data_IF_416088276443
#
_entry.id   IF_416088276443
#
_cell.length_a   1.000
_cell.length_b   1.000
_cell.length_c   1.000
_cell.angle_alpha   90.00
_cell.angle_beta   90.00
_cell.angle_gamma   90.00
#
_symmetry.space_group_name_H-M   'P 1'
#
loop_
_entity.id
_entity.type
_entity.pdbx_description
1 polymer ?
#
# COMPACT_ATOMS: atom_id res chain seq x y z
N UNK A 1 11.27 56.84 5.74
CA UNK A 1 12.27 55.72 6.13
C UNK A 1 11.05 54.70 5.74
N UNK A 2 11.66 53.87 4.61
CA UNK A 2 10.63 52.48 4.28
C UNK A 2 11.15 51.49 4.83
N UNK A 3 11.06 50.92 5.41
CA UNK A 3 11.70 49.14 6.06
C UNK A 3 10.92 48.53 5.21
N UNK A 4 12.02 47.73 4.28
CA UNK A 4 11.41 47.06 3.71
C UNK A 4 11.82 45.24 4.18
N UNK A 5 10.62 44.58 4.46
CA UNK A 5 10.75 43.39 4.95
C UNK A 5 10.88 42.62 4.11
N UNK A 6 12.03 41.75 4.22
CA UNK A 6 11.55 40.00 3.35
C UNK A 6 11.25 39.27 3.78
N UNK A 7 10.65 38.11 3.34
CA UNK A 7 9.76 37.28 3.90
C UNK A 7 10.80 35.76 4.22
N UNK A 8 11.12 35.48 4.97
CA UNK A 8 12.08 34.25 5.60
C UNK A 8 11.70 33.12 4.75
N UNK A 9 12.30 32.62 3.48
CA UNK A 9 12.08 31.48 2.91
C UNK A 9 12.08 30.13 4.34
N UNK A 10 11.17 29.04 4.16
CA UNK A 10 11.69 28.03 4.84
C UNK A 10 11.65 26.98 3.93
N UNK A 11 12.99 25.96 4.45
CA UNK A 11 13.53 25.19 3.72
C UNK A 11 12.31 24.14 3.56
N UNK A 12 12.11 23.64 2.22
CA UNK A 12 11.28 22.40 1.98
C UNK A 12 12.33 21.57 2.78
N UNK A 13 11.11 20.41 2.65
CA UNK A 13 11.22 19.11 3.48
C UNK A 13 12.12 18.19 2.53
N UNK A 14 13.62 17.73 2.94
CA UNK A 14 14.28 16.77 2.39
C UNK A 14 13.56 15.78 1.92
N UNK A 15 13.10 15.52 0.59
CA UNK A 15 12.96 13.83 -0.24
C UNK A 15 13.86 13.41 0.50
N UNK A 16 13.67 12.51 1.08
CA UNK A 16 14.75 10.90 1.48
C UNK A 16 14.13 10.54 0.19
N UNK A 17 15.97 10.05 -0.50
CA UNK A 17 15.55 9.00 -1.97
C UNK A 17 15.42 7.87 -1.53
N UNK A 18 15.01 6.75 -2.19
CA UNK A 18 14.39 5.54 -2.10
C UNK A 18 15.82 4.72 -2.36
N UNK A 19 17.21 4.62 -1.72
CA UNK A 19 18.15 4.36 -1.71
C UNK A 19 19.05 3.62 -0.59
N UNK A 20 17.70 2.39 -0.24
CA UNK A 20 18.83 1.48 0.54
C UNK A 20 18.05 0.26 0.98
N UNK A 21 18.04 -0.65 0.40
CA UNK A 21 17.44 -1.97 1.35
C UNK A 21 17.54 -2.78 0.19
N UNK A 22 19.21 -3.13 -0.46
CA UNK A 22 19.43 -4.62 -0.90
C UNK A 22 19.89 -5.89 -0.77
N UNK A 23 18.68 -6.54 0.22
CA UNK A 23 18.98 -7.63 0.75
C UNK A 23 17.97 -8.86 1.03
N UNK A 24 18.09 -9.76 0.08
CA UNK A 24 16.44 -10.22 -0.08
C UNK A 24 16.26 -11.06 0.90
N UNK A 25 16.74 -11.02 2.09
CA UNK A 25 16.21 -12.25 3.22
C UNK A 25 15.35 -10.64 4.12
N UNK A 26 15.45 -9.40 3.34
CA UNK A 26 14.63 -8.03 4.11
C UNK A 26 13.47 -7.85 3.42
N UNK A 27 13.04 -8.59 2.68
CA UNK A 27 11.15 -8.25 1.59
C UNK A 27 10.40 -8.58 3.23
N UNK A 28 10.46 -10.04 3.81
CA UNK A 28 10.02 -10.51 4.64
C UNK A 28 10.00 -10.38 5.90
N UNK A 29 11.30 -10.04 6.36
CA UNK A 29 11.55 -9.61 7.21
C UNK A 29 10.59 -8.25 7.89
N UNK A 30 10.82 -7.34 6.53
CA UNK A 30 10.50 -6.29 6.75
C UNK A 30 8.86 -6.07 7.01
N UNK A 31 8.37 -6.93 5.98
CA UNK A 31 6.70 -6.85 5.88
C UNK A 31 6.35 -7.39 7.40
N UNK A 32 6.76 -8.27 7.75
CA UNK A 32 6.37 -9.05 9.80
C UNK A 32 7.02 -7.57 10.61
N UNK A 33 7.84 -7.00 9.81
CA UNK A 33 8.10 -5.71 10.85
C UNK A 33 7.60 -4.65 11.30
N UNK A 34 7.28 -4.26 9.63
CA UNK A 34 6.80 -2.66 9.56
C UNK A 34 5.18 -2.54 9.32
N UNK A 35 4.98 -4.15 8.65
CA UNK A 35 3.18 -4.16 8.31
C UNK A 35 3.45 -4.33 6.71
N UNK A 36 4.22 -3.72 6.20
CA UNK A 36 4.30 -3.33 4.39
C UNK A 36 5.36 -3.82 3.89
N UNK A 37 4.95 -3.68 2.76
CA UNK A 37 6.61 -3.58 1.51
C UNK A 37 6.12 -3.11 0.28
N UNK A 38 6.51 -1.92 -0.28
CA UNK A 38 6.31 -1.14 -1.63
C UNK A 38 8.03 -1.45 -2.35
N UNK A 39 7.29 -1.85 -3.48
CA UNK A 39 7.78 -2.29 -4.94
C UNK A 39 7.34 -1.52 -6.34
N UNK A 40 8.57 -0.59 -6.82
CA UNK A 40 7.77 0.05 -7.85
C UNK A 40 8.46 -0.83 -9.50
N UNK A 41 7.30 -1.36 -9.44
CA UNK A 41 7.27 -2.49 -10.50
C UNK A 41 6.57 -1.54 -11.40
N UNK A 42 7.02 -1.16 -12.64
CA UNK A 42 6.28 -0.09 -13.68
C UNK A 42 5.63 -0.95 -14.64
N UNK A 43 5.79 -2.08 -15.29
CA UNK A 43 4.69 -3.18 -15.96
C UNK A 43 3.83 -3.49 -15.73
N UNK A 44 3.89 -3.29 -14.17
CA UNK A 44 3.11 -3.62 -13.24
C UNK A 44 1.57 -2.17 -13.46
N UNK A 45 2.57 -1.48 -12.91
CA UNK A 45 1.94 0.07 -13.31
C UNK A 45 1.26 0.44 -14.24
N UNK A 46 2.17 -0.06 -15.31
CA UNK A 46 1.57 0.22 -16.81
C UNK A 46 0.21 -0.72 -17.62
N UNK A 47 0.14 -1.38 -16.61
CA UNK A 47 -0.66 -3.12 -17.19
C UNK A 47 -1.92 -2.19 -16.42
N UNK A 48 -2.00 -1.44 -15.11
CA UNK A 48 -3.23 -1.53 -14.84
C UNK A 48 -3.80 -0.07 -15.23
N UNK A 49 -3.52 0.75 -14.91
CA UNK A 49 -3.60 1.87 -16.29
C UNK A 49 -4.46 1.85 -17.28
N UNK A 50 -3.61 0.72 -17.70
CA UNK A 50 -4.65 0.81 -19.22
C UNK A 50 -5.55 -0.59 -19.19
N UNK A 51 -5.57 -1.33 -18.31
CA UNK A 51 -7.03 -2.01 -17.42
C UNK A 51 -7.96 -1.16 -16.93
N UNK A 52 -7.52 0.18 -16.60
CA UNK A 52 -8.66 1.54 -15.82
C UNK A 52 -9.08 2.04 -17.50
N UNK A 53 -8.16 2.61 -18.19
CA UNK A 53 -8.47 2.82 -19.46
C UNK A 53 -9.32 2.34 -20.23
N UNK A 54 -9.32 1.28 -20.12
CA UNK A 54 -10.19 0.07 -21.12
C UNK A 54 -11.60 -0.62 -20.30
N UNK A 55 -11.81 0.35 -19.54
CA UNK A 55 -12.71 -0.35 -17.96
C UNK A 55 -13.01 -2.07 -17.52
N UNK A 56 -11.65 -2.60 -17.89
CA UNK A 56 -11.53 -3.68 -17.29
C UNK A 56 -10.64 -3.82 -16.79
N UNK A 57 -10.17 -3.19 -15.26
CA UNK A 57 -9.99 -3.26 -14.35
C UNK A 57 -10.82 -4.46 -13.11
N UNK A 58 -12.13 -3.81 -13.70
CA UNK A 58 -13.06 -5.36 -12.32
C UNK A 58 -12.46 -6.47 -13.34
N UNK A 59 -12.29 -6.67 -14.20
CA UNK A 59 -12.85 -8.32 -14.72
C UNK A 59 -11.19 -9.25 -14.76
N UNK A 60 -10.31 -8.97 -14.48
CA UNK A 60 -9.07 -9.28 -14.15
C UNK A 60 -9.07 -10.21 -13.01
N UNK A 61 -8.34 -11.20 -12.36
CA UNK A 61 -7.78 -11.72 -11.19
C UNK A 61 -6.51 -11.50 -11.08
N UNK A 62 -5.88 -12.06 -9.86
CA UNK A 62 -4.44 -12.22 -9.28
C UNK A 62 -3.51 -12.65 -10.57
N UNK A 63 -3.94 -14.06 -11.48
CA UNK A 63 -3.30 -14.32 -11.83
C UNK A 63 -2.78 -13.92 -13.41
N UNK A 64 -3.29 -12.49 -13.60
CA UNK A 64 -2.96 -12.17 -14.86
C UNK A 64 -1.91 -10.87 -14.78
N UNK A 65 -1.20 -10.70 -13.17
CA UNK A 65 -0.15 -10.19 -12.99
C UNK A 65 0.57 -11.13 -12.10
N UNK A 66 0.93 -12.35 -12.16
CA UNK A 66 1.48 -13.09 -12.11
C UNK A 66 2.98 -13.29 -12.58
N UNK A 67 3.12 -13.84 -13.76
CA UNK A 67 4.80 -13.22 -14.71
C UNK A 67 5.63 -12.51 -13.97
N UNK A 68 4.38 -11.10 -13.65
CA UNK A 68 5.28 -10.00 -13.52
C UNK A 68 5.79 -9.78 -11.71
N UNK A 69 4.66 -10.12 -11.49
CA UNK A 69 5.07 -10.49 -9.38
C UNK A 69 6.19 -11.70 -9.33
N UNK A 70 5.86 -12.57 -9.79
CA UNK A 70 7.09 -13.36 -10.03
C UNK A 70 8.44 -13.20 -10.19
N UNK A 71 8.69 -12.25 -11.35
CA UNK A 71 9.71 -11.56 -12.39
C UNK A 71 10.55 -10.87 -11.01
N UNK A 72 9.98 -10.49 -10.02
CA UNK A 72 10.60 -9.26 -8.64
C UNK A 72 10.95 -10.22 -7.62
N UNK A 73 12.51 -10.18 -7.44
CA UNK A 73 12.91 -11.36 -6.14
C UNK A 73 11.91 -11.26 -4.90
N UNK A 74 12.21 -9.96 -4.70
CA UNK A 74 11.19 -9.35 -3.27
C UNK A 74 10.04 -9.80 -2.96
N UNK A 75 9.07 -9.49 -4.33
CA UNK A 75 8.04 -9.55 -4.45
C UNK A 75 7.50 -11.46 -4.48
N UNK A 76 8.27 -12.28 -5.17
CA UNK A 76 8.61 -13.24 -5.05
C UNK A 76 8.45 -14.09 -3.93
N UNK A 77 9.51 -13.62 -3.25
CA UNK A 77 9.85 -13.86 -1.98
C UNK A 77 8.83 -13.91 -0.87
N UNK A 78 8.00 -12.91 -0.85
CA UNK A 78 6.88 -12.52 -0.14
C UNK A 78 5.17 -13.53 -0.41
N UNK A 79 5.33 -13.21 -1.80
CA UNK A 79 4.58 -14.49 -2.04
C UNK A 79 4.51 -15.77 -2.18
N UNK A 80 5.85 -16.31 -2.06
CA UNK A 80 6.17 -17.83 -1.70
C UNK A 80 5.84 -18.02 0.18
N UNK A 81 5.65 -16.86 0.81
CA UNK A 81 5.09 -17.27 2.54
C UNK A 81 3.37 -17.04 2.58
N UNK A 82 2.25 -17.23 1.08
CA UNK A 82 1.48 -16.66 1.33
C UNK A 82 0.87 -17.27 0.09
N UNK A 83 0.55 -18.27 -0.10
CA UNK A 83 0.33 -18.68 -1.49
C UNK A 83 -1.37 -18.93 -1.81
N UNK A 84 -1.86 -18.90 -0.87
CA UNK A 84 -3.37 -19.25 -1.06
C UNK A 84 -4.16 -17.77 -1.38
N UNK A 85 -4.64 -17.37 -2.90
CA UNK A 85 -5.08 -16.38 -2.92
C UNK A 85 -6.70 -16.27 -2.29
N UNK A 86 -7.10 -15.46 -1.91
CA UNK A 86 -8.83 -15.47 -1.34
C UNK A 86 -9.38 -14.70 -2.39
N UNK A 87 -10.80 -14.84 -2.23
CA UNK A 87 -12.01 -14.22 -3.12
C UNK A 87 -12.05 -12.51 -3.17
N UNK A 88 -11.14 -11.79 -2.44
CA UNK A 88 -11.23 -10.92 -1.94
C UNK A 88 -10.69 -9.61 -3.42
N UNK A 89 -11.34 -9.28 -4.09
CA UNK A 89 -11.05 -7.97 -4.86
C UNK A 89 -11.72 -6.46 -4.88
N UNK A 90 -11.00 -5.68 -4.92
CA UNK A 90 -11.73 -4.38 -4.92
C UNK A 90 -11.30 -3.56 -5.62
N UNK A 91 -11.66 -2.51 -6.73
CA UNK A 91 -11.29 -1.52 -7.31
C UNK A 91 -11.13 -0.55 -5.97
N UNK A 92 -9.73 0.11 -5.50
CA UNK A 92 -9.58 1.14 -4.85
C UNK A 92 -9.20 2.22 -4.97
N UNK A 93 -9.26 3.63 -4.15
CA UNK A 93 -8.88 4.60 -4.62
C UNK A 93 -8.81 5.78 -3.67
N UNK A 94 -8.67 6.89 -4.21
CA UNK A 94 -8.36 7.89 -2.43
C UNK A 94 -9.34 7.72 -1.50
N UNK A 95 -8.95 7.75 -0.63
CA UNK A 95 -9.61 7.81 0.98
C UNK A 95 -8.94 8.91 1.96
N UNK A 96 -9.72 9.57 2.30
CA UNK A 96 -9.08 10.82 3.21
C UNK A 96 -8.07 10.39 4.50
N UNK A 97 -9.46 9.05 5.14
CA UNK A 97 -8.97 8.54 6.39
C UNK A 97 -8.48 7.70 6.46
N UNK A 98 -7.50 7.36 7.21
CA UNK A 98 -6.78 5.94 7.55
C UNK A 98 -7.58 4.98 8.00
N UNK A 99 -7.29 3.93 6.73
CA UNK A 99 -8.20 2.73 7.13
C UNK A 99 -7.14 1.79 6.90
N UNK A 100 -7.82 0.36 7.82
CA UNK A 100 -7.24 -1.01 7.12
C UNK A 100 -8.23 -1.89 6.77
N UNK A 101 -8.20 -3.00 6.02
CA UNK A 101 -9.12 -3.84 6.14
C UNK A 101 -9.80 -4.68 7.06
N UNK A 102 -10.91 -4.57 7.08
CA UNK A 102 -11.62 -5.12 8.01
C UNK A 102 -12.03 -6.99 7.86
N UNK A 103 -10.90 -7.26 7.62
CA UNK A 103 -10.93 -8.98 7.28
C UNK A 103 -9.87 -9.40 8.25
N UNK A 104 -10.16 -9.28 9.74
CA UNK A 104 -9.49 -9.60 10.48
C UNK A 104 -9.67 -11.73 10.55
N UNK A 105 -10.57 -12.31 9.92
CA UNK A 105 -11.36 -13.59 9.67
C UNK A 105 -10.41 -13.97 8.43
N UNK A 106 -11.26 -13.16 7.43
CA UNK A 106 -10.45 -13.90 5.47
C UNK A 106 -9.73 -13.77 5.10
N UNK A 107 -8.57 -13.19 5.75
CA UNK A 107 -6.98 -12.84 5.52
C UNK A 107 -6.68 -12.91 6.93
N UNK A 108 -6.11 -12.90 7.76
CA UNK A 108 -5.43 -13.89 9.04
C UNK A 108 -5.10 -14.95 8.95
N UNK A 109 -3.77 -15.35 9.05
CA UNK A 109 -2.56 -15.10 8.78
C UNK A 109 -2.35 -14.29 7.26
N UNK A 110 -2.26 -13.46 6.68
CA UNK A 110 -2.51 -12.91 5.40
C UNK A 110 -1.73 -11.55 4.88
N UNK A 111 -2.13 -10.98 3.90
CA UNK A 111 -1.79 -9.98 3.46
C UNK A 111 -2.41 -9.60 1.52
N UNK A 112 -2.84 -8.38 2.00
CA UNK A 112 -3.03 -7.34 1.29
C UNK A 112 -2.44 -6.72 0.00
N UNK A 113 -2.37 -7.11 -1.45
CA UNK A 113 -1.64 -6.69 -2.74
C UNK A 113 -2.39 -5.44 -2.76
N UNK A 114 -2.07 -4.60 -3.32
CA UNK A 114 -1.93 -3.26 -4.12
C UNK A 114 -1.89 -3.18 -5.50
N UNK A 115 -2.20 -3.74 -6.30
CA UNK A 115 -2.12 -3.24 -7.70
C UNK A 115 -1.64 -1.73 -7.88
N UNK A 116 -1.03 -0.66 -8.03
CA UNK A 116 -0.87 0.46 -8.56
C UNK A 116 -0.60 1.09 -9.53
N UNK A 117 -1.59 1.87 -9.88
CA UNK A 117 -1.70 2.40 -11.67
C UNK A 117 -0.34 4.29 -11.40
N UNK A 118 0.42 4.51 -12.52
CA UNK A 118 0.80 5.67 -12.46
C UNK A 118 0.30 6.93 -12.37
N UNK A 119 0.29 8.11 -11.55
CA UNK A 119 0.75 8.36 -10.54
C UNK A 119 0.00 7.50 -9.62
N UNK A 120 0.98 6.82 -8.01
CA UNK A 120 0.17 6.58 -7.27
C UNK A 120 0.83 7.71 -5.97
N UNK A 121 0.11 7.54 -4.55
CA UNK A 121 0.69 8.21 -3.98
C UNK A 121 -0.19 7.91 -2.44
N UNK A 122 0.71 7.44 -1.41
CA UNK A 122 0.02 6.99 -0.24
C UNK A 122 0.57 6.85 0.73
N UNK A 123 0.36 6.93 1.99
CA UNK A 123 0.57 6.62 3.18
C UNK A 123 0.69 5.22 3.89
N UNK A 124 1.69 4.70 4.99
CA UNK A 124 1.29 3.59 5.85
C UNK A 124 1.60 4.22 7.34
N UNK A 125 0.87 3.63 7.86
CA UNK A 125 0.96 3.48 9.32
C UNK A 125 2.06 2.47 9.96
N UNK A 126 3.30 2.75 10.22
CA UNK A 126 3.98 2.05 10.75
C UNK A 126 4.18 0.78 12.12
N UNK A 127 4.02 -0.10 11.84
CA UNK A 127 3.95 -0.58 13.52
C UNK A 127 1.77 -0.75 13.96
N UNK A 128 1.41 -0.18 13.07
CA UNK A 128 -0.03 -0.67 13.50
C UNK A 128 -0.89 -1.67 13.08
N UNK A 129 0.09 -2.69 12.76
CA UNK A 129 -0.67 -4.08 12.02
C UNK A 129 -0.49 -5.00 13.75
N UNK A 130 0.28 -4.05 14.41
CA UNK A 130 -0.13 -5.11 15.92
C UNK A 130 -0.91 -4.15 16.82
N UNK A 131 -1.41 -3.03 16.72
CA UNK A 131 -2.63 -3.26 17.78
C UNK A 131 -3.73 -4.43 17.86
N UNK A 132 -4.10 -3.64 19.33
CA UNK A 132 -5.44 -4.52 19.56
C UNK A 132 -6.64 -3.98 18.74
N UNK A 133 -7.82 -4.47 18.61
CA UNK A 133 -9.05 -4.35 17.12
C UNK A 133 -10.43 -4.25 18.26
N UNK A 134 -11.10 -3.29 18.38
CA UNK A 134 -12.49 -3.16 18.78
C UNK A 134 -12.91 -3.20 17.36
N UNK A 135 -13.61 -4.76 17.17
CA UNK A 135 -14.24 -5.17 16.47
C UNK A 135 -15.54 -4.39 15.67
N UNK A 136 -15.47 -3.38 15.12
CA UNK A 136 -16.74 -3.07 14.25
C UNK A 136 -16.47 -2.77 12.24
N UNK A 137 -16.68 -3.85 11.84
CA UNK A 137 -16.61 -2.95 10.24
C UNK A 137 -17.67 -1.93 9.51
N UNK A 138 -16.96 -1.70 8.67
CA UNK A 138 -18.15 -0.41 8.06
C UNK A 138 -18.75 -1.26 6.57
N UNK A 139 -19.26 -0.75 5.89
CA UNK A 139 -20.29 -1.51 5.05
C UNK A 139 -19.14 -1.58 3.28
N UNK A 140 -18.18 -0.66 3.34
CA UNK A 140 -16.76 -0.86 2.71
C UNK A 140 -15.61 -2.19 2.74
N UNK A 141 -16.19 -2.83 4.04
CA UNK A 141 -15.55 -3.62 4.09
C UNK A 141 -13.73 -3.14 4.88
N UNK A 142 -14.25 -1.84 5.19
CA UNK A 142 -12.33 -1.15 5.49
C UNK A 142 -13.59 -0.91 7.17
N UNK A 143 -11.80 -1.12 7.80
CA UNK A 143 -12.02 -0.47 9.74
C UNK A 143 -11.20 1.19 9.52
N UNK A 144 -12.23 2.42 9.24
CA UNK A 144 -11.33 3.80 9.41
C UNK A 144 -10.54 4.03 10.63
N UNK A 145 -9.82 4.40 10.70
CA UNK A 145 -9.42 4.31 12.16
C UNK A 145 -9.47 6.21 12.62
N UNK A 146 -9.94 6.65 13.21
CA UNK A 146 -10.03 7.71 14.01
C UNK A 146 -8.54 8.38 14.00
N UNK A 147 -8.50 9.83 13.52
CA UNK A 147 -7.50 10.59 14.02
C UNK A 147 -6.34 10.34 14.89
N UNK A 148 -7.03 10.50 15.94
CA UNK A 148 -6.56 10.13 17.61
C UNK A 148 -5.58 8.99 17.68
N UNK A 149 -6.05 7.46 16.90
CA UNK A 149 -5.67 6.10 16.56
C UNK A 149 -4.51 6.76 15.68
N UNK A 150 -4.25 7.18 14.35
CA UNK A 150 -3.90 7.29 13.30
C UNK A 150 -2.51 8.52 13.78
N UNK A 151 -2.65 9.19 14.62
CA UNK A 151 -1.65 9.85 15.17
C UNK A 151 -0.87 8.66 16.26
N UNK A 152 -1.28 8.21 16.39
CA UNK A 152 0.24 7.24 17.88
C UNK A 152 0.99 6.66 16.78
N UNK A 153 0.95 6.51 15.64
CA UNK A 153 2.15 5.52 14.82
C UNK A 153 2.75 6.63 13.60
N UNK A 154 3.87 6.03 13.66
CA UNK A 154 4.75 6.98 12.43
C UNK A 154 4.37 6.76 10.84
N UNK A 155 4.41 7.96 10.29
CA UNK A 155 4.30 7.72 8.88
C UNK A 155 5.25 7.29 8.14
N UNK A 156 5.18 6.08 7.06
CA UNK A 156 5.91 6.45 5.80
C UNK A 156 4.77 6.47 4.65
N UNK A 157 5.11 8.35 4.09
CA UNK A 157 5.12 8.45 2.77
C UNK A 157 5.39 8.31 1.39
N UNK A 158 4.75 7.35 0.35
CA UNK A 158 5.34 6.93 -1.02
C UNK A 158 4.58 8.03 -1.42
N UNK A 159 5.80 8.51 -2.76
CA UNK A 159 4.84 9.30 -4.22
C UNK A 159 5.71 7.79 -5.49
N UNK A 160 4.80 7.31 -5.90
CA UNK A 160 5.67 6.66 -7.17
C UNK A 160 4.99 7.43 -8.41
N UNK A 161 5.74 7.57 -9.96
CA UNK A 161 5.70 8.29 -10.78
C UNK A 161 5.04 7.30 -11.61
N UNK A 162 5.63 5.41 -11.07
CA UNK A 162 5.55 4.72 -11.92
C UNK A 162 4.22 3.53 -11.59
N UNK A 163 3.85 3.57 -10.58
CA UNK A 163 3.21 3.28 -9.56
C UNK A 163 3.84 1.51 -9.33
N UNK A 164 3.32 0.37 -9.10
CA UNK A 164 3.86 -0.59 -8.75
C UNK A 164 3.11 -1.61 -7.92
N UNK A 165 3.84 -2.58 -6.89
CA UNK A 165 3.03 -3.15 -5.90
C UNK A 165 3.37 -2.74 -4.37
N UNK A 166 1.95 -3.11 -3.75
CA UNK A 166 2.25 -2.18 -2.31
C UNK A 166 1.34 -3.59 -1.42
N UNK A 167 2.18 -4.15 -0.64
CA UNK A 167 1.72 -5.48 -0.03
C UNK A 167 1.40 -4.67 1.22
N UNK A 168 0.80 -5.41 2.33
CA UNK A 168 0.42 -4.77 3.23
C UNK A 168 -0.28 -5.74 4.32
N UNK A 169 0.03 -5.52 5.81
CA UNK A 169 -0.72 -6.47 6.61
C UNK A 169 -2.19 -6.28 6.41
N UNK A 170 -2.97 -6.96 6.12
CA UNK A 170 -4.42 -6.96 6.23
C UNK A 170 -5.15 -5.51 7.23
N UNK A 171 -4.50 -5.56 8.83
CA UNK A 171 -5.03 -5.05 9.63
C UNK A 171 -3.96 -3.40 10.19
N UNK A 172 -2.99 -3.30 8.99
CA UNK A 172 -2.28 -2.11 8.87
C UNK A 172 -2.59 -0.91 8.68
N UNK A 173 -2.86 0.66 9.52
CA UNK A 173 -3.49 1.25 8.88
C UNK A 173 -2.93 1.70 7.85
N UNK A 174 -3.71 2.35 6.50
CA UNK A 174 -2.89 3.10 5.30
C UNK A 174 -3.83 3.98 4.72
N UNK A 175 -3.51 4.79 3.81
CA UNK A 175 -4.33 5.26 3.37
C UNK A 175 -3.93 5.85 1.94
N UNK A 176 -4.63 5.48 0.67
CA UNK A 176 -4.28 5.89 -0.82
C UNK A 176 -4.68 7.63 -0.72
N UNK A 177 -3.57 8.45 -1.66
CA UNK A 177 -3.88 9.78 -1.21
C UNK A 177 -4.12 10.08 -2.97
N UNK A 178 -3.47 9.46 -3.83
CA UNK A 178 -3.62 9.58 -5.44
C UNK A 178 -3.27 8.21 -5.82
N UNK A 179 -4.06 8.31 -7.55
CA UNK A 179 -4.14 6.98 -7.91
C UNK A 179 -5.19 6.07 -8.09
N UNK A 180 -5.03 4.77 -8.18
CA UNK A 180 -6.00 3.52 -8.90
C UNK A 180 -5.23 2.74 -8.04
N UNK A 181 -5.73 1.57 -7.58
CA UNK A 181 -5.69 0.26 -7.53
C UNK A 181 -6.26 -0.97 -7.60
N UNK A 182 -5.96 -2.03 -8.04
CA UNK A 182 -6.40 -3.28 -7.83
C UNK A 182 -6.57 -3.93 -6.64
N UNK A 183 -7.16 -4.40 -5.90
CA UNK A 183 -6.74 -5.13 -4.34
C UNK A 183 -7.23 -6.54 -4.38
N UNK A 184 -5.76 -7.10 -3.94
CA UNK A 184 -6.22 -8.62 -3.63
C UNK A 184 -5.85 -9.13 -2.04
N UNK A 185 -6.60 -10.35 -1.92
CA UNK A 185 -6.10 -10.51 -0.78
C UNK A 185 -5.41 -12.03 -0.87
N UNK A 186 -4.43 -12.17 -0.33
CA UNK A 186 -3.73 -13.42 0.10
C UNK A 186 -3.96 -13.77 1.91
N UNK A 187 -3.88 -15.42 1.71
CA UNK A 187 -3.47 -16.36 3.23
C UNK A 187 -1.98 -16.53 3.36
N UNK A 188 -1.47 -17.11 4.38
CA UNK A 188 -0.53 -18.16 4.70
C UNK A 188 -0.55 -19.48 4.39
#
# INVERSE_FOLDING_TARGET
MTSNSTPLKMPSPKQSDPKDDKNTKSSVEKFNRVGYFFEPIAEIGDKVAKLYQEGRAGQVDHHFFKDDLLSNESARDLLACYPKVTKFKHLWGTVQDFYCWDNPSTVKPGMVIYLLEPPSKFVCLEDSHRREFDTMCDDDHAFHLSREDADRFSRKEFDSARGGVLFVDPVLGHRLEGGRAIVFGTKK
#
